data_IF_859281139917
#
_entry.id   IF_859281139917
#
_cell.length_a   1.000
_cell.length_b   1.000
_cell.length_c   1.000
_cell.angle_alpha   90.00
_cell.angle_beta   90.00
_cell.angle_gamma   90.00
#
_symmetry.space_group_name_H-M   'P 1'
#
loop_
_entity.id
_entity.type
_entity.pdbx_description
1 polymer ?
#
# COMPACT_ATOMS: atom_id res chain seq x y z
N UNK A 1 -11.87 -3.37 -27.98
CA UNK A 1 -11.84 -2.32 -26.59
C UNK A 1 -11.02 -1.87 -27.45
N UNK A 2 -11.61 -0.30 -27.63
CA UNK A 2 -10.81 0.40 -28.35
C UNK A 2 -9.72 0.73 -27.56
N UNK A 3 -8.12 0.99 -27.57
CA UNK A 3 -7.03 1.27 -26.87
C UNK A 3 -7.28 2.87 -26.46
N UNK A 4 -6.85 3.64 -25.27
CA UNK A 4 -6.44 4.91 -25.40
C UNK A 4 -5.89 5.57 -26.26
N UNK A 5 -6.24 6.91 -26.70
CA UNK A 5 -5.92 7.48 -27.59
C UNK A 5 -4.46 7.98 -27.28
N UNK A 6 -4.30 8.28 -26.07
CA UNK A 6 -3.29 8.70 -25.00
C UNK A 6 -2.53 7.71 -25.07
N UNK A 7 -1.28 7.88 -26.34
CA UNK A 7 0.38 7.24 -26.07
C UNK A 7 0.51 6.11 -24.78
N UNK A 8 1.06 8.01 -24.05
CA UNK A 8 1.63 7.93 -22.39
C UNK A 8 0.51 7.30 -22.01
N UNK A 9 -0.85 7.40 -21.47
CA UNK A 9 -1.81 6.89 -20.74
C UNK A 9 -1.35 5.17 -20.63
N UNK A 10 -1.66 4.53 -22.12
CA UNK A 10 -0.88 3.47 -22.65
C UNK A 10 0.31 3.09 -21.78
N UNK A 11 1.05 3.78 -21.90
CA UNK A 11 2.41 3.14 -21.48
C UNK A 11 2.64 3.07 -19.38
N UNK A 12 1.77 3.88 -19.51
CA UNK A 12 1.67 3.73 -17.66
C UNK A 12 0.60 2.73 -17.29
N UNK A 13 -0.42 2.68 -18.26
CA UNK A 13 -1.37 1.82 -17.78
C UNK A 13 -0.46 0.00 -18.26
N UNK A 14 0.63 -0.32 -19.33
CA UNK A 14 1.31 -1.34 -19.15
C UNK A 14 2.02 -1.34 -18.36
N UNK A 15 3.05 -0.34 -17.46
CA UNK A 15 4.07 -0.69 -16.41
C UNK A 15 3.06 -0.60 -15.52
N UNK A 16 2.03 -0.32 -15.24
CA UNK A 16 1.21 -0.54 -13.85
C UNK A 16 0.21 -1.89 -13.91
N UNK A 17 -0.03 -2.21 -15.18
CA UNK A 17 -0.05 -3.39 -14.98
C UNK A 17 1.01 -4.24 -14.54
N UNK A 18 1.82 -4.42 -15.59
CA UNK A 18 3.07 -5.82 -15.34
C UNK A 18 3.49 -5.39 -13.96
N UNK A 19 3.27 -3.84 -13.18
CA UNK A 19 4.48 -3.59 -12.21
C UNK A 19 3.05 -4.42 -10.83
N UNK A 20 1.94 -4.78 -11.31
CA UNK A 20 1.19 -4.96 -10.04
C UNK A 20 0.68 -6.24 -9.98
N UNK A 21 0.75 -6.85 -11.21
CA UNK A 21 0.67 -8.36 -11.48
C UNK A 21 1.33 -9.28 -10.90
N UNK A 22 2.40 -9.19 -11.02
CA UNK A 22 3.41 -10.18 -9.59
C UNK A 22 3.24 -9.77 -8.00
N UNK A 23 2.32 -8.85 -8.07
CA UNK A 23 2.41 -8.66 -6.32
C UNK A 23 1.36 -9.45 -5.65
N UNK A 24 -0.02 -9.54 -6.66
CA UNK A 24 -0.89 -10.70 -6.01
C UNK A 24 -0.03 -12.24 -5.68
N UNK A 25 0.69 -12.41 -6.49
CA UNK A 25 1.16 -14.05 -6.62
C UNK A 25 2.33 -14.03 -5.07
N UNK A 26 3.13 -13.02 -5.30
CA UNK A 26 3.91 -12.12 -4.33
C UNK A 26 3.60 -12.24 -2.79
N UNK A 27 2.39 -11.76 -2.54
CA UNK A 27 2.38 -11.13 -1.17
C UNK A 27 1.51 -12.37 -0.93
N UNK A 28 0.71 -13.71 -1.72
CA UNK A 28 -0.25 -14.96 -1.86
C UNK A 28 0.96 -15.48 -0.75
N UNK A 29 2.42 -16.52 -1.30
CA UNK A 29 3.11 -16.64 -1.54
C UNK A 29 3.98 -16.10 0.58
N UNK A 30 4.02 -15.11 0.38
CA UNK A 30 4.65 -14.48 1.85
C UNK A 30 3.45 -14.77 2.97
N UNK A 31 2.43 -14.85 2.75
CA UNK A 31 1.12 -14.93 3.90
C UNK A 31 1.45 -16.32 4.12
N UNK A 32 1.44 -17.44 3.27
CA UNK A 32 1.48 -18.81 2.99
C UNK A 32 3.04 -19.35 3.99
N UNK A 33 4.48 -18.11 3.68
CA UNK A 33 5.55 -19.13 4.59
C UNK A 33 4.92 -18.29 5.72
N UNK A 34 4.83 -16.79 5.47
CA UNK A 34 4.45 -16.42 7.85
C UNK A 34 3.48 -17.82 8.14
N UNK A 35 2.26 -17.84 7.49
CA UNK A 35 1.69 -18.88 8.18
C UNK A 35 2.36 -20.17 8.84
N UNK A 36 3.03 -21.06 7.82
CA UNK A 36 3.73 -22.02 7.73
C UNK A 36 4.64 -22.26 9.01
N UNK A 37 5.27 -20.94 9.08
CA UNK A 37 6.60 -21.05 10.21
C UNK A 37 5.76 -20.71 11.46
N UNK A 38 5.03 -20.16 11.03
CA UNK A 38 3.96 -19.56 12.82
C UNK A 38 3.35 -21.19 12.87
N UNK A 39 3.06 -22.00 12.04
CA UNK A 39 2.86 -23.45 12.76
C UNK A 39 4.05 -24.34 13.40
N UNK A 40 5.06 -23.85 13.11
CA UNK A 40 5.98 -24.77 13.31
C UNK A 40 6.33 -24.11 15.13
N UNK A 41 6.07 -22.80 15.55
CA UNK A 41 6.40 -22.30 16.78
C UNK A 41 5.13 -21.61 16.87
N UNK A 42 4.27 -21.40 17.30
CA UNK A 42 3.31 -20.02 17.81
C UNK A 42 3.69 -18.71 18.34
N UNK A 43 4.34 -17.45 17.51
CA UNK A 43 4.75 -16.76 17.67
C UNK A 43 3.56 -15.48 17.44
N UNK A 44 3.43 -14.34 17.92
CA UNK A 44 2.39 -13.25 17.98
C UNK A 44 2.90 -12.47 16.68
N UNK A 45 4.42 -12.29 16.64
CA UNK A 45 5.19 -11.27 15.48
C UNK A 45 4.58 -12.22 14.61
N UNK A 46 4.57 -13.42 14.07
CA UNK A 46 4.36 -13.32 12.74
C UNK A 46 2.34 -13.65 12.29
N UNK A 47 2.22 -13.74 13.66
CA UNK A 47 0.11 -13.30 13.18
C UNK A 47 0.04 -12.20 12.75
N UNK A 48 0.95 -11.36 13.62
CA UNK A 48 0.94 -9.58 13.23
C UNK A 48 0.89 -9.06 11.66
N UNK A 49 2.42 -9.85 11.55
CA UNK A 49 3.05 -9.54 9.89
C UNK A 49 2.10 -10.19 8.81
N UNK A 50 1.47 -11.37 9.36
CA UNK A 50 0.16 -11.98 7.87
C UNK A 50 -0.85 -11.02 8.29
N UNK A 51 -1.74 -10.31 9.26
CA UNK A 51 -2.41 -9.09 9.04
C UNK A 51 -1.63 -7.86 8.16
N UNK A 52 -0.31 -7.50 8.48
CA UNK A 52 -0.22 -6.75 7.61
C UNK A 52 -0.12 -7.34 6.14
N UNK A 53 0.44 -8.63 5.32
CA UNK A 53 0.70 -8.69 4.22
C UNK A 53 -0.66 -9.16 3.63
N UNK A 54 -1.87 -9.17 4.51
CA UNK A 54 -3.41 -9.27 4.00
C UNK A 54 -3.85 -8.16 3.57
N UNK A 55 -3.43 -7.45 4.39
CA UNK A 55 -3.60 -5.92 3.75
C UNK A 55 -3.33 -5.37 2.60
N UNK A 56 -1.65 -5.83 2.22
CA UNK A 56 -0.85 -5.81 1.16
C UNK A 56 -1.74 -6.55 -0.10
N UNK A 57 -2.12 -7.39 0.48
CA UNK A 57 -2.75 -8.49 -1.02
C UNK A 57 -3.98 -8.07 -1.81
N UNK A 58 -4.45 -7.51 -0.12
CA UNK A 58 -6.02 -6.59 -0.81
C UNK A 58 -5.49 -5.64 -1.77
N UNK A 59 -4.61 -4.34 -1.31
CA UNK A 59 -4.17 -3.38 -1.94
C UNK A 59 -3.91 -3.48 -3.61
N UNK A 60 -2.53 -4.52 -3.38
CA UNK A 60 -2.41 -5.38 -4.80
C UNK A 60 -3.05 -5.61 -5.82
N UNK A 61 -4.30 -6.32 -5.22
CA UNK A 61 -5.52 -7.02 -6.10
C UNK A 61 -6.00 -5.94 -7.00
N UNK A 62 -6.82 -4.69 -5.67
CA UNK A 62 -7.01 -3.11 -6.22
C UNK A 62 -6.22 -2.78 -7.51
N UNK A 63 -5.03 -2.43 -6.99
CA UNK A 63 -4.22 -2.00 -8.30
C UNK A 63 -4.27 -2.66 -9.49
N UNK A 64 -3.81 -4.15 -9.48
CA UNK A 64 -4.17 -5.21 -10.48
C UNK A 64 -5.34 -4.90 -11.28
N UNK A 65 -6.69 -4.86 -10.35
CA UNK A 65 -8.12 -4.98 -11.40
C UNK A 65 -8.16 -3.25 -11.52
N UNK A 66 -7.24 -2.48 -11.36
CA UNK A 66 -7.40 -0.79 -11.77
C UNK A 66 -6.81 -0.26 -13.04
N UNK A 67 -5.63 -0.97 -13.21
CA UNK A 67 -4.80 -0.86 -13.72
C UNK A 67 -5.06 -0.74 -15.36
N UNK A 68 -5.69 -1.87 -16.02
CA UNK A 68 -6.50 -2.29 -17.08
C UNK A 68 -7.45 -0.91 -17.68
N UNK A 69 -7.84 0.21 -16.80
CA UNK A 69 -8.47 0.98 -16.62
C UNK A 69 -7.72 2.17 -17.60
N UNK A 70 -6.56 2.29 -17.43
CA UNK A 70 -5.33 3.24 -18.62
C UNK A 70 -5.20 2.55 -19.67
N UNK A 71 -5.43 1.40 -19.68
CA UNK A 71 -5.11 0.80 -21.71
C UNK A 71 -6.42 1.00 -21.97
N UNK A 72 -7.70 0.60 -21.67
CA UNK A 72 -8.99 0.75 -21.97
C UNK A 72 -10.10 1.42 -21.49
N UNK A 73 -10.49 3.08 -21.99
CA UNK A 73 -11.23 3.88 -21.41
C UNK A 73 -12.44 3.58 -21.77
N UNK A 74 -12.69 2.40 -22.28
CA UNK A 74 -13.85 1.83 -22.17
C UNK A 74 -14.25 1.48 -20.70
N UNK A 75 -13.40 0.95 -20.04
CA UNK A 75 -13.50 0.59 -18.64
C UNK A 75 -14.20 1.25 -17.80
N UNK A 76 -13.58 2.74 -17.79
CA UNK A 76 -14.41 4.09 -17.09
C UNK A 76 -15.60 4.89 -17.60
N UNK A 77 -16.23 4.05 -18.48
CA UNK A 77 -17.75 4.28 -19.18
C UNK A 77 -18.61 3.38 -18.36
N UNK A 78 -18.24 2.11 -17.97
CA UNK A 78 -18.80 1.45 -17.13
C UNK A 78 -20.01 1.72 -15.91
N UNK A 79 -20.82 1.66 -15.91
CA UNK A 79 -21.28 1.82 -14.57
C UNK A 79 -21.12 1.60 -13.27
N UNK A 80 -21.09 2.87 -12.40
CA UNK A 80 -20.50 3.02 -11.49
C UNK A 80 -20.59 1.92 -10.21
N UNK A 81 -21.68 0.87 -10.43
CA UNK A 81 -21.97 0.05 -9.86
C UNK A 81 -20.88 -1.21 -9.98
N UNK A 82 -20.34 -1.19 -11.57
CA UNK A 82 -19.07 -2.79 -11.67
C UNK A 82 -18.05 -2.43 -11.47
N UNK A 83 -17.62 -0.76 -11.27
CA UNK A 83 -16.50 -0.06 -10.78
C UNK A 83 -16.80 -0.24 -9.53
N UNK A 84 -17.48 -0.18 -8.71
CA UNK A 84 -17.74 -0.83 -7.20
C UNK A 84 -17.40 -1.68 -6.72
N UNK A 85 -18.11 -2.50 -7.47
CA UNK A 85 -17.58 -4.04 -7.20
C UNK A 85 -16.18 -4.58 -7.21
N UNK A 86 -15.72 -3.80 -8.32
CA UNK A 86 -13.95 -4.00 -8.08
C UNK A 86 -13.34 -3.69 -6.99
N UNK A 87 -13.84 -2.71 -6.13
CA UNK A 87 -13.28 -1.94 -5.21
C UNK A 87 -14.04 -2.92 -3.85
N UNK A 88 -14.96 -3.56 -4.19
CA UNK A 88 -15.66 -4.16 -2.77
C UNK A 88 -14.64 -5.02 -2.21
N UNK A 89 -13.77 -5.88 -3.90
CA UNK A 89 -12.84 -7.11 -3.21
C UNK A 89 -11.42 -6.57 -2.55
N UNK A 90 -11.06 -4.97 -2.29
CA UNK A 90 -10.58 -4.44 -2.31
C UNK A 90 -10.73 -3.92 -0.40
N UNK A 91 -11.74 -4.48 0.06
CA UNK A 91 -12.57 -3.34 0.87
C UNK A 91 -12.15 -2.94 2.50
N UNK A 92 -10.99 -4.01 2.79
CA UNK A 92 -11.28 -3.64 4.76
C UNK A 92 -10.98 -2.63 4.80
N UNK A 93 -9.70 -1.97 4.17
CA UNK A 93 -9.51 -0.68 4.20
C UNK A 93 -9.93 0.74 3.69
N UNK A 94 -10.51 0.04 2.51
CA UNK A 94 -11.27 0.97 1.93
C UNK A 94 -12.83 1.60 2.65
N UNK A 95 -13.45 0.50 3.85
CA UNK A 95 -14.40 0.97 3.87
C UNK A 95 -14.64 2.53 4.47
N UNK A 96 -13.62 3.23 5.19
CA UNK A 96 -13.37 4.48 5.49
C UNK A 96 -13.55 5.41 4.02
N UNK A 97 -12.94 5.17 3.64
CA UNK A 97 -12.51 5.64 2.08
C UNK A 97 -13.82 5.31 1.48
N UNK A 98 -14.61 4.49 1.35
CA UNK A 98 -15.70 4.45 0.51
C UNK A 98 -17.18 4.88 1.14
N UNK A 99 -17.45 5.31 2.72
CA UNK A 99 -18.13 5.90 2.91
C UNK A 99 -18.04 7.43 2.78
N UNK A 100 -16.66 7.59 2.60
CA UNK A 100 -16.73 9.17 2.96
C UNK A 100 -16.74 9.67 1.00
N UNK A 101 -15.84 8.83 0.41
CA UNK A 101 -15.92 8.89 -1.28
C UNK A 101 -17.59 9.00 -1.42
N UNK A 102 -18.19 7.62 -1.46
CA UNK A 102 -19.48 7.63 -1.89
C UNK A 102 -21.12 8.42 -1.78
N UNK A 103 -20.58 9.13 -0.34
CA UNK A 103 -21.73 9.61 0.06
C UNK A 103 -21.17 11.58 -0.28
N UNK A 104 -20.21 11.95 -0.45
CA UNK A 104 -19.76 13.40 -0.68
C UNK A 104 -18.77 13.58 -1.71
N UNK A 105 -18.77 12.83 -2.86
CA UNK A 105 -17.71 12.90 -4.04
C UNK A 105 -16.48 13.42 -4.09
N UNK A 106 -15.73 13.54 -3.07
CA UNK A 106 -14.51 13.73 -2.44
C UNK A 106 -13.10 13.14 -3.33
N UNK A 107 -14.14 12.03 -4.20
CA UNK A 107 -12.61 11.33 -4.74
C UNK A 107 -12.98 11.44 -6.37
N UNK A 108 -12.12 11.45 -7.33
CA UNK A 108 -12.15 11.31 -8.39
C UNK A 108 -11.02 10.53 -9.41
N UNK A 109 -11.75 10.37 -10.41
CA UNK A 109 -10.41 9.79 -11.10
C UNK A 109 -10.00 10.78 -11.90
N UNK A 110 -9.03 11.28 -12.08
CA UNK A 110 -8.29 12.49 -13.11
C UNK A 110 -6.94 11.25 -13.29
N UNK A 111 -6.42 10.70 -14.48
CA UNK A 111 -5.42 9.83 -15.63
C UNK A 111 -4.26 10.47 -14.87
N UNK A 112 -3.39 9.91 -14.40
CA UNK A 112 -3.20 8.31 -14.35
C UNK A 112 -3.45 7.61 -13.27
N UNK A 113 -4.32 8.34 -11.80
CA UNK A 113 -4.47 8.57 -10.34
C UNK A 113 -6.23 8.65 -10.26
N UNK A 114 -6.44 7.75 -9.04
CA UNK A 114 -7.30 8.53 -8.21
C UNK A 114 -6.78 9.26 -7.25
N UNK A 115 -7.96 10.90 -7.38
CA UNK A 115 -7.17 11.82 -6.36
C UNK A 115 -8.65 12.39 -5.84
N UNK A 116 -7.99 13.28 -4.68
CA UNK A 116 -9.42 14.28 -4.56
C UNK A 116 -9.97 14.93 -5.06
N UNK A 117 -10.93 15.05 -5.07
CA UNK A 117 -11.60 16.09 -5.66
C UNK A 117 -11.96 17.29 -5.77
N UNK A 118 -10.88 18.21 -5.34
CA UNK A 118 -10.57 19.84 -5.16
C UNK A 118 -11.63 20.76 -5.31
N UNK A 119 -12.84 20.39 -6.56
CA UNK A 119 -13.79 21.28 -6.83
C UNK A 119 -14.90 20.93 -5.73
N UNK A 120 -14.91 20.18 -4.69
CA UNK A 120 -15.70 20.49 -3.96
C UNK A 120 -15.30 21.04 -2.60
N UNK A 121 -16.03 22.12 -1.71
CA UNK A 121 -15.51 22.53 -1.03
C UNK A 121 -14.93 21.67 0.20
N UNK A 122 -15.41 20.83 0.31
CA UNK A 122 -14.86 19.88 1.76
C UNK A 122 -13.96 18.68 1.28
N UNK A 123 -13.88 18.82 0.03
CA UNK A 123 -12.84 17.68 0.01
C UNK A 123 -10.94 18.06 0.16
N UNK A 124 -10.79 19.03 0.19
CA UNK A 124 -9.36 20.16 0.55
C UNK A 124 -9.39 19.36 1.95
N UNK A 125 -10.17 19.80 2.77
CA UNK A 125 -10.19 19.23 4.52
C UNK A 125 -9.75 17.67 4.50
N UNK A 126 -10.99 17.03 3.85
CA UNK A 126 -10.70 15.60 3.69
C UNK A 126 -9.41 15.29 3.48
N UNK A 127 -8.90 15.83 2.51
CA UNK A 127 -7.33 15.07 1.96
C UNK A 127 -6.49 15.76 3.11
N UNK A 128 -6.18 17.15 4.01
CA UNK A 128 -5.65 17.20 5.24
C UNK A 128 -5.56 15.89 6.30
N UNK A 129 -7.08 15.83 6.48
CA UNK A 129 -7.17 15.03 7.32
C UNK A 129 -7.17 13.41 6.93
N UNK A 130 -7.59 12.59 5.73
CA UNK A 130 -6.88 11.73 5.84
C UNK A 130 -5.14 11.71 5.96
N UNK A 131 -4.57 12.61 4.93
CA UNK A 131 -2.96 12.65 5.01
C UNK A 131 -2.72 12.41 6.32
N UNK A 132 -3.07 13.44 7.45
CA UNK A 132 -3.14 13.61 8.54
C UNK A 132 -2.95 12.12 9.78
N UNK A 133 -4.44 11.76 9.11
CA UNK A 133 -4.55 10.37 9.97
C UNK A 133 -3.91 9.18 9.49
N UNK A 134 -3.14 9.10 8.35
CA UNK A 134 -2.04 8.34 7.71
C UNK A 134 -0.75 8.57 8.30
N UNK A 135 -0.28 9.84 8.52
CA UNK A 135 1.04 10.01 9.21
C UNK A 135 0.33 9.56 10.96
N UNK A 136 -0.36 9.89 12.03
CA UNK A 136 -0.37 9.58 12.92
C UNK A 136 -0.26 8.28 12.79
N UNK A 137 -1.17 7.48 12.27
CA UNK A 137 -1.44 5.82 12.14
C UNK A 137 0.63 5.21 11.82
N UNK A 138 1.15 6.21 10.66
CA UNK A 138 2.29 5.60 10.30
C UNK A 138 3.20 5.78 12.21
N UNK A 139 3.26 6.94 12.31
CA UNK A 139 3.88 7.15 13.75
C UNK A 139 3.24 6.03 15.16
N UNK A 140 2.25 5.74 14.74
CA UNK A 140 1.53 4.94 16.28
C UNK A 140 1.81 3.47 16.38
N UNK A 141 1.84 3.04 14.32
CA UNK A 141 2.61 1.53 14.20
C UNK A 141 4.02 1.81 14.58
N UNK A 142 4.92 2.94 14.09
CA UNK A 142 5.99 2.55 14.45
C UNK A 142 6.69 2.61 15.80
N UNK A 143 6.56 3.54 16.33
CA UNK A 143 5.75 3.41 17.90
C UNK A 143 5.64 1.79 18.59
N UNK A 144 4.59 1.40 18.21
CA UNK A 144 4.19 0.17 18.56
C UNK A 144 5.44 -0.94 18.01
N UNK A 145 5.86 -0.93 16.57
CA UNK A 145 6.78 -1.57 16.24
C UNK A 145 8.04 -1.88 17.32
N UNK A 146 8.74 -0.78 17.60
CA UNK A 146 9.89 -0.12 18.46
C UNK A 146 9.52 -1.36 19.89
N UNK A 147 8.04 -0.72 20.14
CA UNK A 147 8.04 -1.54 21.50
C UNK A 147 7.62 -2.81 21.80
N UNK A 148 7.58 -3.44 20.61
CA UNK A 148 7.10 -4.51 20.49
C UNK A 148 9.04 -5.83 20.14
N UNK A 149 9.75 -4.51 19.67
CA UNK A 149 10.62 -4.93 19.16
C UNK A 149 11.83 -4.69 20.91
N UNK A 150 11.70 -4.00 21.85
CA UNK A 150 12.13 -3.82 22.93
C UNK A 150 11.46 -4.94 24.01
N UNK A 151 10.60 -4.98 23.59
CA UNK A 151 9.88 -6.09 24.75
C UNK A 151 10.35 -7.27 24.39
N UNK A 152 10.81 -7.72 23.26
CA UNK A 152 11.20 -9.16 22.89
C UNK A 152 13.41 -9.04 23.38
N UNK A 153 13.68 -7.76 22.90
CA UNK A 153 14.97 -7.56 23.45
C UNK A 153 15.23 -8.18 24.79
N UNK A 154 14.19 -7.18 25.75
CA UNK A 154 14.36 -7.39 27.12
C UNK A 154 14.09 -8.72 28.07
N UNK A 155 13.03 -9.33 27.14
CA UNK A 155 12.84 -10.96 27.32
C UNK A 155 13.62 -11.63 26.82
N UNK A 156 14.36 -11.63 26.10
CA UNK A 156 15.79 -12.39 25.78
C UNK A 156 16.64 -12.40 26.58
N UNK A 157 17.37 -11.16 27.10
CA UNK A 157 18.33 -11.06 28.07
C UNK A 157 17.98 -11.52 29.25
N UNK A 158 16.50 -11.70 30.19
CA UNK A 158 16.88 -12.67 30.89
C UNK A 158 16.61 -13.96 31.00
N UNK A 159 16.45 -14.60 29.61
CA UNK A 159 16.67 -15.65 29.45
C UNK A 159 17.84 -16.49 28.95
N UNK A 160 18.51 -15.44 28.31
CA UNK A 160 19.82 -15.96 27.63
C UNK A 160 21.10 -15.19 28.14
N UNK A 161 21.95 -15.70 28.43
CA UNK A 161 23.45 -14.69 29.43
C UNK A 161 24.28 -14.17 27.69
N UNK A 162 24.58 -14.84 26.68
CA UNK A 162 24.96 -14.42 25.63
C UNK A 162 23.75 -14.25 24.20
N UNK A 163 22.64 -13.34 23.65
CA UNK A 163 21.52 -13.21 22.97
C UNK A 163 22.35 -12.94 21.46
N UNK A 164 21.90 -13.60 20.65
CA UNK A 164 22.30 -12.72 19.19
C UNK A 164 21.48 -11.95 19.13
N UNK A 165 21.75 -10.73 18.42
CA UNK A 165 20.45 -9.57 18.13
C UNK A 165 20.24 -9.37 16.95
N UNK A 166 20.70 -10.27 16.18
CA UNK A 166 20.44 -10.34 14.52
C UNK A 166 19.35 -9.62 14.36
N UNK A 167 18.01 -10.82 14.70
CA UNK A 167 16.82 -10.77 14.23
C UNK A 167 15.68 -9.61 14.75
N UNK A 168 16.67 -8.95 15.90
CA UNK A 168 15.35 -8.05 16.70
C UNK A 168 16.07 -6.84 15.32
N UNK A 169 17.21 -6.34 14.99
CA UNK A 169 17.91 -5.29 14.39
C UNK A 169 17.19 -5.69 12.65
N UNK A 170 17.11 -6.60 12.36
CA UNK A 170 16.67 -7.32 11.02
C UNK A 170 15.01 -6.42 10.98
N UNK A 171 14.31 -7.40 11.43
CA UNK A 171 13.30 -6.63 12.15
C UNK A 171 12.27 -5.33 12.40
N UNK A 172 13.56 -4.47 13.61
CA UNK A 172 13.57 -3.25 13.56
C UNK A 172 14.56 -2.18 12.18
N UNK A 173 15.17 -2.71 11.38
CA UNK A 173 15.15 -2.16 9.84
C UNK A 173 14.24 -1.97 9.49
N UNK A 174 13.82 -3.49 9.20
CA UNK A 174 13.03 -3.61 7.91
C UNK A 174 11.29 -2.38 8.35
N UNK A 175 10.98 -2.20 9.18
CA UNK A 175 9.75 -1.67 9.65
C UNK A 175 10.56 0.02 9.27
N UNK A 176 11.52 0.24 10.14
CA UNK A 176 11.96 1.83 9.87
C UNK A 176 12.32 2.35 8.52
N UNK A 177 12.80 1.59 7.35
CA UNK A 177 12.42 1.28 6.09
C UNK A 177 11.15 1.73 5.55
N UNK A 178 10.49 0.66 6.13
CA UNK A 178 8.88 1.16 5.44
C UNK A 178 8.48 1.82 5.71
N UNK A 179 8.47 2.59 6.82
CA UNK A 179 7.55 3.60 7.40
C UNK A 179 8.49 4.82 6.66
N UNK A 180 9.22 4.80 6.80
CA UNK A 180 10.02 5.89 5.92
C UNK A 180 9.80 6.48 4.72
N UNK A 181 9.71 4.72 3.92
CA UNK A 181 9.63 5.34 2.83
C UNK A 181 7.65 5.62 2.59
N UNK A 182 7.11 4.88 3.35
CA UNK A 182 5.49 5.05 3.09
C UNK A 182 5.28 6.91 3.64
N UNK A 183 5.67 7.17 4.50
CA UNK A 183 5.53 8.38 4.78
C UNK A 183 6.23 9.31 4.08
N UNK A 184 7.62 9.09 3.51
CA UNK A 184 7.81 10.11 1.94
C UNK A 184 7.50 10.01 1.09
N UNK A 185 6.82 8.87 0.51
CA UNK A 185 5.69 8.58 -0.62
C UNK A 185 4.43 9.07 -0.42
N UNK A 186 3.96 9.54 0.53
CA UNK A 186 2.68 10.04 1.10
C UNK A 186 2.78 11.37 0.62
N UNK A 187 3.53 11.96 1.11
CA UNK A 187 3.75 13.53 1.04
C UNK A 187 4.27 13.75 -0.46
N UNK A 188 5.06 13.19 -0.85
CA UNK A 188 4.81 13.19 -2.37
C UNK A 188 3.49 12.96 -3.33
N UNK A 189 3.00 11.95 -2.89
CA UNK A 189 1.83 11.88 -3.57
C UNK A 189 0.49 13.05 -3.16
N UNK A 190 0.87 13.12 -2.18
CA UNK A 190 0.04 14.31 -1.73
C UNK A 190 0.41 15.39 -2.24
N UNK A 191 1.76 15.84 -2.57
CA UNK A 191 2.03 17.01 -3.37
C UNK A 191 1.77 17.36 -4.34
N UNK A 192 2.27 16.00 -5.28
CA UNK A 192 1.50 15.65 -6.59
C UNK A 192 0.34 15.68 -6.95
N UNK A 193 -0.77 15.67 -5.97
CA UNK A 193 -1.93 15.04 -6.38
C UNK A 193 -3.00 16.41 -5.78
N UNK A 194 -1.99 17.35 -5.07
CA UNK A 194 -2.58 19.03 -5.12
C UNK A 194 -2.97 19.71 -6.11
N UNK A 195 -4.17 20.04 -6.61
CA UNK A 195 -4.06 20.23 -7.95
C UNK A 195 -3.68 19.55 -9.36
N UNK A 196 -4.40 18.56 -9.63
CA UNK A 196 -3.70 17.77 -10.30
C UNK A 196 -3.68 18.59 -12.13
N UNK A 197 -4.20 19.93 -11.89
CA UNK A 197 -4.31 20.48 -13.40
C UNK A 197 -2.54 21.68 -12.93
N UNK A 198 -2.03 21.61 -12.18
CA UNK A 198 -0.81 22.38 -11.98
C UNK A 198 0.60 20.90 -12.00
N UNK A 199 0.41 19.57 -12.13
CA UNK A 199 1.33 18.96 -11.97
C UNK A 199 1.35 18.60 -13.03
N UNK A 200 2.73 17.69 -13.99
CA UNK A 200 2.61 17.54 -15.18
C UNK A 200 1.94 15.75 -14.77
N UNK A 201 1.47 15.01 -15.63
CA UNK A 201 0.98 13.83 -15.87
C UNK A 201 2.33 13.17 -15.67
N UNK A 202 2.59 12.96 -16.13
CA UNK A 202 4.29 11.65 -15.89
C UNK A 202 4.54 12.41 -14.16
N UNK A 203 4.40 13.18 -13.59
CA UNK A 203 5.04 13.04 -12.25
C UNK A 203 3.98 12.57 -11.37
N UNK A 204 2.58 12.84 -12.09
CA UNK A 204 1.21 12.12 -10.87
C UNK A 204 1.74 10.45 -11.25
N UNK A 205 1.97 9.74 -12.45
CA UNK A 205 2.45 8.74 -13.05
C UNK A 205 3.52 8.36 -12.33
N UNK A 206 4.69 8.95 -12.20
CA UNK A 206 5.56 8.12 -11.20
C UNK A 206 5.44 8.33 -9.82
N UNK A 207 4.77 8.93 -9.06
CA UNK A 207 4.46 9.13 -7.97
C UNK A 207 3.54 7.51 -7.76
N UNK A 208 2.39 7.43 -8.51
CA UNK A 208 1.59 6.34 -8.41
C UNK A 208 2.29 5.32 -8.87
N UNK A 209 3.85 5.10 -9.19
CA UNK A 209 4.58 3.96 -9.85
C UNK A 209 5.26 3.57 -7.99
N UNK A 210 5.55 4.78 -7.92
CA UNK A 210 6.19 4.70 -6.73
C UNK A 210 5.77 4.41 -5.39
N UNK A 211 4.40 4.92 -5.56
CA UNK A 211 3.44 4.07 -4.46
C UNK A 211 3.47 2.58 -4.63
N UNK A 212 3.23 2.21 -6.20
CA UNK A 212 3.18 0.50 -6.28
C UNK A 212 3.88 -0.19 -6.02
N UNK A 213 5.09 0.27 -6.39
CA UNK A 213 6.82 0.16 -5.79
C UNK A 213 6.73 -0.06 -4.07
N UNK A 214 6.01 0.50 -3.55
CA UNK A 214 5.94 0.53 -1.77
C UNK A 214 5.63 -1.04 -1.53
N UNK A 215 4.70 -1.88 -2.20
CA UNK A 215 3.74 -2.87 -1.55
C UNK A 215 5.19 -4.45 -1.77
N UNK A 216 5.94 -4.22 -2.85
CA UNK A 216 7.08 -4.91 -3.03
C UNK A 216 8.48 -4.80 -1.86
N UNK A 217 8.38 -3.37 -1.25
CA UNK A 217 9.93 -3.27 -0.14
C UNK A 217 9.26 -4.56 0.98
N UNK A 218 7.96 -4.63 1.71
CA UNK A 218 8.28 -5.48 2.66
C UNK A 218 8.36 -7.14 2.30
N UNK A 219 7.75 -7.50 0.93
CA UNK A 219 8.03 -9.08 1.01
C UNK A 219 9.60 -9.13 0.62
N UNK A 220 10.33 -8.20 0.15
CA UNK A 220 11.74 -8.01 -0.69
C UNK A 220 12.70 -7.95 0.98
N UNK A 221 12.11 -6.96 1.62
CA UNK A 221 12.96 -6.75 3.18
C UNK A 221 12.74 -8.20 3.56
N UNK A 222 11.45 -8.87 4.13
CA UNK A 222 11.57 -10.12 4.65
C UNK A 222 12.55 -11.48 3.83
N UNK A 223 12.51 -11.10 2.79
CA UNK A 223 13.28 -12.44 2.04
C UNK A 223 15.05 -11.81 2.41
N UNK A 224 15.29 -10.64 2.36
CA UNK A 224 16.87 -10.29 2.66
C UNK A 224 17.01 -10.62 4.45
N UNK A 225 16.50 -9.84 5.19
CA UNK A 225 16.46 -9.48 6.39
C UNK A 225 16.19 -10.86 7.50
N UNK A 226 15.36 -11.40 6.82
CA UNK A 226 14.44 -12.42 7.96
C UNK A 226 14.62 -13.82 7.53
N UNK A 227 15.34 -13.74 6.50
CA UNK A 227 15.65 -15.53 5.69
C UNK A 227 14.32 -15.87 5.70
N UNK A 228 13.15 -15.49 5.28
CA UNK A 228 11.92 -16.18 4.93
C UNK A 228 12.32 -17.20 3.36
N UNK A 229 12.56 -18.24 3.55
CA UNK A 229 13.22 -19.00 1.85
C UNK A 229 11.32 -19.25 2.40
N UNK A 230 11.13 -19.69 1.11
CA UNK A 230 9.41 -20.42 0.07
C UNK A 230 9.85 -21.70 0.24
#
# INVERSE_FOLDING_TARGET
MELNPDSEEIWFGIVYFVLSAPQVPLTLLVIISVYRKNQEGSNLTYKLVNVINFTQFVQSTGHLLTAPILIWPALQKMPPVVLQFIFLLGALFLLFAYITGVITGYWTFVLPVWTFNYNVHCAKYMAILFATMNLISFFITYTCYITIVFIIYVKKRKITSAPKRRDEIAIASQYTFITVYATITLAFWNLSNYRPDNASKSVRAIMNICWQVGIYINPILLLILNRLNF
#
